data_IF_715599100081
#
_entry.id   IF_715599100081
#
_cell.length_a   1.000
_cell.length_b   1.000
_cell.length_c   1.000
_cell.angle_alpha   90.00
_cell.angle_beta   90.00
_cell.angle_gamma   90.00
#
_symmetry.space_group_name_H-M   'P 1'
#
loop_
_entity.id
_entity.type
_entity.pdbx_description
1 polymer ?
#
# COMPACT_ATOMS: atom_id res chain seq x y z
N UNK A 1 -48.51 -16.46 -23.05
CA UNK A 1 -48.18 -16.83 -21.75
C UNK A 1 -47.49 -15.63 -20.95
N UNK A 2 -48.00 -15.03 -20.78
CA UNK A 2 -47.34 -13.34 -20.15
C UNK A 2 -46.77 -13.77 -18.44
N UNK A 3 -45.61 -13.98 -18.61
CA UNK A 3 -45.55 -14.16 -17.14
C UNK A 3 -45.45 -12.44 -16.15
N UNK A 4 -46.44 -12.94 -15.27
CA UNK A 4 -46.45 -11.52 -14.23
C UNK A 4 -45.16 -11.42 -13.62
N UNK A 5 -44.41 -10.72 -13.82
CA UNK A 5 -43.24 -10.28 -12.70
C UNK A 5 -44.47 -9.66 -11.56
N UNK A 6 -44.22 -10.07 -10.58
CA UNK A 6 -44.95 -9.94 -9.15
C UNK A 6 -43.88 -9.26 -8.45
N UNK A 7 -44.06 -7.90 -8.71
CA UNK A 7 -43.45 -7.00 -8.39
C UNK A 7 -43.29 -6.70 -6.81
N UNK A 8 -42.22 -7.55 -5.81
CA UNK A 8 -42.00 -7.31 -4.40
C UNK A 8 -41.90 -5.81 -4.34
N UNK A 9 -42.57 -5.03 -3.48
CA UNK A 9 -42.82 -4.51 -3.16
C UNK A 9 -43.38 -2.87 -3.55
N UNK A 10 -44.68 -2.94 -2.90
CA UNK A 10 -45.34 -1.51 -2.59
C UNK A 10 -45.34 -1.49 -0.71
N UNK A 11 -44.24 -1.41 0.02
CA UNK A 11 -44.35 -1.51 1.30
C UNK A 11 -44.98 0.16 1.46
N UNK A 12 -45.90 0.42 2.45
CA UNK A 12 -46.16 1.96 1.65
C UNK A 12 -45.04 2.54 3.43
N UNK A 13 -45.03 4.30 3.12
CA UNK A 13 -43.96 4.83 3.93
C UNK A 13 -44.48 4.47 5.62
N UNK A 14 -45.82 4.12 5.83
CA UNK A 14 -46.35 3.96 7.36
C UNK A 14 -45.75 2.97 7.76
N UNK A 15 -46.00 1.98 6.61
CA UNK A 15 -45.30 0.58 7.33
C UNK A 15 -43.38 0.33 6.71
N UNK A 16 -43.09 1.11 6.58
CA UNK A 16 -41.60 1.05 7.20
C UNK A 16 -41.28 1.79 8.87
N UNK A 17 -41.88 3.21 8.65
CA UNK A 17 -41.91 3.86 9.62
C UNK A 17 -42.64 3.01 11.00
N UNK A 18 -43.26 2.14 11.02
CA UNK A 18 -43.34 1.02 11.97
C UNK A 18 -42.90 0.25 12.26
N UNK A 19 -41.87 -0.55 11.31
CA UNK A 19 -40.92 -1.23 11.16
C UNK A 19 -39.03 -0.43 12.15
N UNK A 20 -39.24 0.43 11.62
CA UNK A 20 -37.98 2.02 12.21
C UNK A 20 -38.37 1.71 13.90
N UNK A 21 -39.88 2.05 14.57
CA UNK A 21 -40.24 2.08 15.62
C UNK A 21 -40.25 1.40 16.67
N UNK A 22 -40.86 -0.14 15.41
CA UNK A 22 -40.65 -1.56 16.21
C UNK A 22 -38.95 -2.02 17.57
N UNK A 23 -38.01 -1.81 15.75
CA UNK A 23 -36.58 -1.69 15.80
C UNK A 23 -36.15 -0.93 17.25
N UNK A 24 -36.37 0.21 17.25
CA UNK A 24 -35.74 1.01 18.14
C UNK A 24 -36.26 1.39 19.42
N UNK A 25 -37.74 0.69 19.37
CA UNK A 25 -38.32 0.72 20.89
C UNK A 25 -37.63 -0.80 21.56
N UNK A 26 -37.93 -2.04 20.73
CA UNK A 26 -37.93 -3.16 21.39
C UNK A 26 -36.85 -3.68 20.92
N UNK A 27 -36.00 -3.39 20.39
CA UNK A 27 -34.88 -4.15 19.54
C UNK A 27 -35.18 -5.36 18.43
N UNK A 28 -36.26 -5.23 18.07
CA UNK A 28 -36.75 -6.17 17.56
C UNK A 28 -35.80 -6.57 16.09
N UNK A 29 -35.83 -7.72 16.08
CA UNK A 29 -34.59 -8.26 15.34
C UNK A 29 -35.41 -8.23 13.90
N UNK A 30 -36.79 -9.32 14.05
CA UNK A 30 -37.45 -9.31 12.67
C UNK A 30 -37.64 -7.84 12.40
N UNK A 31 -38.04 -7.03 12.70
CA UNK A 31 -38.15 -5.44 12.20
C UNK A 31 -37.01 -4.79 11.35
N UNK A 32 -35.92 -5.36 12.10
CA UNK A 32 -34.68 -5.11 10.99
C UNK A 32 -34.65 -5.44 9.92
N UNK A 33 -34.88 -7.15 10.30
CA UNK A 33 -34.37 -8.05 8.82
C UNK A 33 -35.36 -7.50 7.82
N UNK A 34 -36.83 -7.31 8.04
CA UNK A 34 -37.99 -6.97 6.84
C UNK A 34 -37.07 -5.77 6.09
N UNK A 35 -36.49 -4.47 7.43
CA UNK A 35 -35.70 -3.18 6.83
C UNK A 35 -34.83 -3.03 5.85
N UNK A 36 -33.74 -4.32 6.19
CA UNK A 36 -32.95 -4.62 5.35
C UNK A 36 -32.84 -5.50 3.91
N UNK A 37 -33.79 -7.07 4.18
CA UNK A 37 -34.14 -7.33 3.12
C UNK A 37 -35.36 -6.33 2.49
N UNK A 38 -35.89 -5.73 2.55
CA UNK A 38 -36.83 -4.21 1.93
C UNK A 38 -35.92 -3.57 1.09
N UNK A 39 -34.47 -3.14 1.71
CA UNK A 39 -33.91 -1.85 1.11
C UNK A 39 -32.15 -2.52 0.30
N UNK A 40 -31.94 -3.54 0.45
CA UNK A 40 -31.18 -4.75 -0.16
C UNK A 40 -30.55 -4.44 -1.60
N UNK A 41 -31.59 -4.28 -2.21
CA UNK A 41 -31.73 -4.01 -3.35
C UNK A 41 -31.26 -2.33 -4.03
N UNK A 42 -31.36 -1.29 -3.43
CA UNK A 42 -31.37 -0.15 -3.36
C UNK A 42 -29.66 0.02 -2.68
N UNK A 43 -29.21 -0.57 -1.29
CA UNK A 43 -27.83 -0.71 -1.16
C UNK A 43 -26.88 -1.39 -2.13
N UNK A 44 -27.68 -2.28 -2.75
CA UNK A 44 -26.42 -3.26 -3.88
C UNK A 44 -26.47 -2.27 -5.09
N UNK A 45 -27.47 -1.29 -5.56
CA UNK A 45 -27.23 -0.34 -6.81
C UNK A 45 -26.14 0.85 -6.40
N UNK A 46 -26.51 1.04 -5.34
CA UNK A 46 -25.82 1.96 -4.54
C UNK A 46 -24.60 1.42 -4.77
N UNK A 47 -23.88 0.72 -3.97
CA UNK A 47 -22.78 -0.25 -4.39
C UNK A 47 -22.31 -0.24 -5.36
N UNK A 48 -22.88 -0.96 -6.17
CA UNK A 48 -22.31 -1.01 -7.78
C UNK A 48 -21.85 0.28 -8.21
N UNK A 49 -22.79 1.18 -8.19
CA UNK A 49 -22.28 2.56 -8.70
C UNK A 49 -21.18 3.05 -8.12
N UNK A 50 -20.56 2.59 -6.76
CA UNK A 50 -19.19 3.44 -6.54
C UNK A 50 -17.91 1.98 -6.77
N UNK A 51 -18.45 1.28 -6.65
CA UNK A 51 -17.37 -0.34 -7.16
C UNK A 51 -16.83 0.08 -8.58
N UNK A 52 -17.32 0.35 -9.71
CA UNK A 52 -17.20 0.22 -10.60
C UNK A 52 -16.57 -0.96 -11.55
N UNK A 53 -17.41 -1.87 -10.95
CA UNK A 53 -16.73 -3.26 -11.67
C UNK A 53 -15.62 -3.69 -11.00
N UNK A 54 -14.81 -2.71 -10.25
CA UNK A 54 -13.69 -2.95 -9.69
C UNK A 54 -13.76 -4.44 -8.14
N UNK A 55 -12.91 -5.28 -8.05
CA UNK A 55 -12.96 -6.00 -6.91
C UNK A 55 -13.91 -6.14 -5.16
N UNK A 56 -13.94 -5.12 -4.78
CA UNK A 56 -14.48 -4.20 -3.69
C UNK A 56 -15.97 -3.99 -3.59
N UNK A 57 -16.94 -4.94 -4.97
CA UNK A 57 -18.58 -4.63 -4.69
C UNK A 57 -18.82 -4.83 -3.28
N UNK A 58 -18.65 -6.43 -2.82
CA UNK A 58 -19.20 -7.51 -1.98
C UNK A 58 -18.51 -6.33 -0.51
N UNK A 59 -17.90 -5.90 -0.26
CA UNK A 59 -17.15 -5.24 0.55
C UNK A 59 -17.81 -3.78 0.74
N UNK A 60 -18.17 -3.04 -0.27
CA UNK A 60 -19.25 -2.09 -0.21
C UNK A 60 -21.09 -1.90 -0.48
N UNK A 61 -21.12 -3.62 -0.52
CA UNK A 61 -22.50 -4.31 0.13
C UNK A 61 -23.07 -3.61 1.51
N UNK A 62 -21.58 -4.66 1.82
CA UNK A 62 -21.66 -4.83 3.71
C UNK A 62 -21.29 -3.81 4.53
N UNK A 63 -20.76 -2.25 4.07
CA UNK A 63 -20.46 -1.26 4.44
C UNK A 63 -22.04 -0.55 4.40
N UNK A 64 -22.29 -0.69 2.91
CA UNK A 64 -23.80 0.23 2.61
C UNK A 64 -25.06 -0.56 3.96
N UNK A 65 -25.01 -1.56 4.10
CA UNK A 65 -25.51 -2.64 5.31
C UNK A 65 -25.29 -2.19 6.43
N UNK A 66 -24.12 -1.82 7.13
CA UNK A 66 -23.72 -1.11 8.00
C UNK A 66 -24.64 0.50 8.25
N UNK A 67 -24.13 0.78 7.10
CA UNK A 67 -24.89 2.61 6.74
C UNK A 67 -26.64 2.10 7.12
N UNK A 68 -27.28 1.17 6.82
CA UNK A 68 -28.62 1.14 6.81
C UNK A 68 -28.94 1.01 8.38
N UNK A 69 -28.41 -0.30 8.73
CA UNK A 69 -28.53 -0.66 10.24
C UNK A 69 -28.28 0.94 10.94
N UNK A 70 -27.00 1.70 11.00
CA UNK A 70 -27.04 3.08 11.20
C UNK A 70 -27.62 3.82 10.84
N UNK A 71 -28.43 3.61 9.98
CA UNK A 71 -29.46 5.04 9.50
C UNK A 71 -30.82 4.66 10.27
N UNK A 72 -31.31 3.37 10.78
CA UNK A 72 -32.64 3.02 11.30
C UNK A 72 -32.35 3.21 12.26
N UNK A 73 -30.73 2.88 12.92
CA UNK A 73 -30.99 3.60 14.72
C UNK A 73 -30.84 5.14 15.12
N UNK A 74 -30.62 5.98 14.22
CA UNK A 74 -30.60 7.60 14.43
C UNK A 74 -31.70 8.25 13.64
N UNK A 75 -32.91 7.37 12.65
CA UNK A 75 -33.57 7.91 12.48
C UNK A 75 -34.65 9.06 13.44
N UNK A 76 -34.85 9.68 13.21
CA UNK A 76 -35.87 10.55 13.85
C UNK A 76 -37.31 11.24 13.03
N UNK A 77 -38.45 10.26 13.21
CA UNK A 77 -39.26 10.32 13.01
C UNK A 77 -40.57 11.80 13.16
N UNK A 78 -39.46 12.31 14.12
CA UNK A 78 -40.15 13.52 14.38
C UNK A 78 -40.52 14.39 13.27
N UNK A 79 -39.12 14.25 12.15
CA UNK A 79 -39.13 15.19 10.93
C UNK A 79 -39.79 14.31 9.65
N UNK A 80 -40.96 15.53 9.18
CA UNK A 80 -41.52 14.71 8.48
C UNK A 80 -40.92 15.20 7.18
N UNK A 81 -39.82 13.80 7.22
CA UNK A 81 -39.38 13.18 5.96
C UNK A 81 -39.58 11.98 5.20
N UNK A 82 -39.26 11.49 4.46
CA UNK A 82 -39.00 10.24 4.52
C UNK A 82 -38.10 9.20 4.45
N UNK A 83 -37.78 8.64 5.18
CA UNK A 83 -36.52 7.44 5.43
C UNK A 83 -35.54 7.30 4.13
N UNK A 84 -36.01 7.15 3.17
CA UNK A 84 -34.69 6.89 1.91
C UNK A 84 -34.00 8.84 1.83
N UNK A 85 -34.47 9.52 2.01
CA UNK A 85 -34.15 11.02 1.85
C UNK A 85 -32.89 10.71 3.21
N UNK A 86 -32.96 10.36 4.60
CA UNK A 86 -31.93 9.79 5.41
C UNK A 86 -31.33 8.98 4.81
N UNK A 87 -31.43 8.06 4.86
CA UNK A 87 -30.98 6.93 4.40
C UNK A 87 -29.65 6.83 3.41
N UNK A 88 -29.66 7.28 2.29
CA UNK A 88 -29.33 7.47 0.21
C UNK A 88 -28.19 8.37 0.92
N UNK A 89 -28.05 9.09 1.69
CA UNK A 89 -26.64 10.22 1.85
C UNK A 89 -25.73 9.39 3.16
N UNK A 90 -26.67 8.51 4.12
CA UNK A 90 -25.86 8.09 5.00
C UNK A 90 -25.40 6.76 4.67
N UNK A 91 -25.55 5.94 3.80
CA UNK A 91 -24.94 5.05 2.66
C UNK A 91 -23.98 5.56 2.32
N UNK A 92 -24.39 6.26 1.26
CA UNK A 92 -23.29 6.93 0.87
C UNK A 92 -21.96 7.55 1.36
N UNK A 93 -22.34 8.07 2.09
CA UNK A 93 -21.57 8.88 3.59
C UNK A 93 -20.31 7.79 3.58
N UNK A 94 -20.79 6.45 4.06
CA UNK A 94 -20.49 5.32 4.42
C UNK A 94 -19.47 4.55 3.81
N UNK A 95 -19.69 4.39 2.06
CA UNK A 95 -19.00 3.66 1.40
C UNK A 95 -18.21 4.81 0.74
N UNK A 96 -18.21 6.06 1.23
CA UNK A 96 -17.20 7.28 0.48
C UNK A 96 -15.81 7.06 2.04
N UNK A 97 -16.55 6.77 3.12
CA UNK A 97 -15.33 6.99 4.08
C UNK A 97 -14.47 5.32 3.86
N UNK A 98 -15.19 4.31 4.04
CA UNK A 98 -14.66 3.24 3.39
C UNK A 98 -13.69 3.48 2.20
N UNK A 99 -14.05 3.68 1.14
CA UNK A 99 -13.21 4.20 0.15
C UNK A 99 -12.06 4.78 -0.18
N UNK A 100 -11.83 5.72 0.96
CA UNK A 100 -11.09 6.70 1.10
C UNK A 100 -9.89 6.10 2.39
N UNK A 101 -10.73 5.35 3.27
CA UNK A 101 -9.76 4.65 4.60
C UNK A 101 -9.24 3.32 4.35
N UNK A 102 -10.01 2.57 3.91
CA UNK A 102 -9.66 0.78 3.93
C UNK A 102 -8.90 0.49 2.61
N UNK A 103 -9.53 1.18 1.07
CA UNK A 103 -9.23 0.78 -0.35
C UNK A 103 -7.29 1.18 -0.70
N UNK A 104 -6.85 1.49 0.06
CA UNK A 104 -5.66 2.46 -0.53
C UNK A 104 -4.53 1.08 -0.17
N UNK A 105 -4.05 0.70 -1.09
CA UNK A 105 -2.64 -0.39 -1.56
C UNK A 105 -1.53 -0.17 -0.57
N UNK A 106 -1.25 1.08 -0.42
CA UNK A 106 -0.28 1.51 0.92
C UNK A 106 -0.74 2.39 2.18
N UNK A 107 0.13 2.82 2.58
CA UNK A 107 -0.09 3.90 3.96
C UNK A 107 -0.20 5.52 3.21
N UNK A 108 -1.16 5.99 3.22
CA UNK A 108 -1.01 7.45 2.52
C UNK A 108 -1.79 8.53 3.68
N UNK A 109 -1.27 9.41 4.16
CA UNK A 109 -1.68 10.52 4.73
C UNK A 109 -3.10 10.48 4.63
N UNK A 110 -3.91 11.14 5.75
CA UNK A 110 -5.14 11.44 5.72
C UNK A 110 -5.94 12.83 4.59
N UNK A 111 -4.60 13.79 5.10
CA UNK A 111 -4.40 14.91 4.08
C UNK A 111 -4.07 14.89 2.48
N UNK A 112 -3.63 13.83 2.26
CA UNK A 112 -2.86 13.38 0.50
C UNK A 112 -4.44 13.30 -0.04
N UNK A 113 -5.15 12.32 0.56
CA UNK A 113 -6.47 11.39 0.25
C UNK A 113 -7.68 12.23 0.51
N UNK A 114 -7.70 13.65 0.91
CA UNK A 114 -8.96 14.91 0.89
C UNK A 114 -8.31 15.39 -0.58
N UNK A 115 -7.23 15.23 -1.09
CA UNK A 115 -6.76 16.72 -1.47
C UNK A 115 -7.07 15.92 -3.07
N UNK A 116 -6.71 14.50 -3.57
CA UNK A 116 -6.33 13.92 -4.48
C UNK A 116 -8.05 13.95 -5.53
N UNK A 117 -9.22 13.80 -4.99
CA UNK A 117 -10.35 13.46 -5.57
C UNK A 117 -10.94 15.44 -6.03
N UNK A 118 -10.28 16.40 -5.25
CA UNK A 118 -10.25 17.85 -5.60
C UNK A 118 -9.53 18.29 -6.40
N UNK A 119 -8.30 17.50 -6.75
CA UNK A 119 -7.06 17.81 -7.79
C UNK A 119 -7.61 17.72 -9.08
N UNK A 120 -8.58 16.32 -9.28
CA UNK A 120 -9.33 16.17 -10.60
C UNK A 120 -10.24 16.78 -11.32
N UNK A 121 -11.15 17.13 -10.11
CA UNK A 121 -11.91 18.65 -10.27
C UNK A 121 -11.60 19.61 -10.66
N UNK A 122 -10.39 20.35 -9.84
CA UNK A 122 -10.21 21.49 -10.15
C UNK A 122 -8.94 21.77 -11.57
N UNK A 123 -8.73 20.77 -11.92
CA UNK A 123 -8.12 20.36 -13.27
C UNK A 123 -8.90 20.30 -14.15
N UNK A 124 -10.10 20.07 -14.03
CA UNK A 124 -10.92 19.55 -15.40
C UNK A 124 -11.76 20.73 -15.10
N UNK A 125 -11.91 21.60 -14.71
CA UNK A 125 -13.07 22.86 -13.93
C UNK A 125 -11.60 24.18 -14.95
N UNK A 126 -10.32 23.99 -14.15
CA UNK A 126 -9.20 24.88 -14.64
C UNK A 126 -8.66 24.37 -16.32
N UNK A 127 -9.31 23.45 -16.98
CA UNK A 127 -8.70 22.96 -18.25
C UNK A 127 -10.15 23.97 -19.00
N UNK A 128 -11.29 23.70 -18.31
CA UNK A 128 -12.50 24.55 -19.27
C UNK A 128 -12.38 25.86 -19.60
N UNK A 129 -11.48 26.63 -18.10
CA UNK A 129 -11.42 28.32 -17.73
C UNK A 129 -10.18 28.60 -19.02
N UNK A 130 -9.03 27.55 -18.47
CA UNK A 130 -7.88 28.19 -19.41
C UNK A 130 -7.40 27.61 -21.01
N UNK A 131 -8.49 26.62 -21.55
CA UNK A 131 -8.56 26.17 -22.68
C UNK A 131 -7.25 25.48 -22.86
N UNK A 132 -6.20 25.00 -22.08
CA UNK A 132 -5.17 24.71 -21.54
C UNK A 132 -5.22 23.38 -20.57
N UNK A 133 -4.02 22.73 -20.43
CA UNK A 133 -3.31 22.19 -19.09
C UNK A 133 -3.54 22.86 -17.89
N UNK A 134 -3.98 22.98 -17.27
CA UNK A 134 -3.46 23.90 -16.12
C UNK A 134 -2.00 23.50 -15.42
N UNK A 135 -0.90 23.99 -14.87
CA UNK A 135 0.02 24.13 -13.77
C UNK A 135 -0.49 23.78 -13.00
N UNK A 136 0.84 23.41 -12.10
CA UNK A 136 0.85 22.36 -10.53
C UNK A 136 0.21 24.17 -9.87
N UNK A 137 1.02 25.41 -9.80
CA UNK A 137 1.04 26.48 -9.52
C UNK A 137 -0.50 26.89 -9.48
N UNK A 138 -1.06 26.76 -10.58
CA UNK A 138 -2.50 27.09 -10.78
C UNK A 138 -3.75 25.89 -9.95
N UNK A 139 -3.09 25.05 -9.64
CA UNK A 139 -4.32 24.28 -9.52
C UNK A 139 -3.90 23.96 -7.59
N UNK A 140 -2.44 24.34 -7.13
CA UNK A 140 -2.02 24.86 -5.60
C UNK A 140 -2.84 25.70 -5.73
N UNK A 141 -2.94 26.70 -6.07
CA UNK A 141 -4.04 28.24 -5.48
C UNK A 141 -5.51 28.19 -5.82
N UNK A 142 -5.90 27.52 -6.38
CA UNK A 142 -7.35 26.89 -6.54
C UNK A 142 -7.70 26.42 -5.50
N UNK A 143 -6.99 25.09 -5.19
CA UNK A 143 -7.28 24.49 -3.88
C UNK A 143 -6.76 24.96 -2.65
N UNK A 144 -5.79 26.16 -2.43
CA UNK A 144 -5.40 26.79 -0.95
C UNK A 144 -4.47 25.91 -0.55
N UNK A 145 -3.38 25.00 -1.33
CA UNK A 145 -2.38 24.19 -0.44
C UNK A 145 -1.31 24.01 -1.52
N UNK A 146 -0.43 23.69 -0.69
CA UNK A 146 1.30 23.87 -1.18
C UNK A 146 1.11 23.12 -2.44
N UNK A 147 1.85 23.51 -3.36
CA UNK A 147 2.71 22.39 -4.60
C UNK A 147 2.86 21.30 -4.69
N UNK A 148 3.83 21.01 -3.25
CA UNK A 148 4.32 20.24 -2.74
C UNK A 148 2.92 18.89 -2.28
N UNK A 149 2.11 19.27 -1.78
CA UNK A 149 0.92 18.52 -1.37
C UNK A 149 0.24 18.15 -2.78
N UNK A 150 -0.17 18.69 -3.68
CA UNK A 150 -0.15 18.52 -5.20
C UNK A 150 0.52 17.18 -5.69
N UNK A 151 2.16 17.47 -5.85
CA UNK A 151 3.21 17.03 -6.64
C UNK A 151 2.67 15.66 -5.77
N UNK A 152 2.86 15.29 -4.37
CA UNK A 152 2.68 14.05 -3.90
C UNK A 152 1.02 13.62 -3.41
N UNK A 153 0.03 14.57 -4.10
CA UNK A 153 -1.34 13.83 -4.30
C UNK A 153 -1.75 13.20 -5.65
N UNK A 154 -0.51 13.79 -6.36
CA UNK A 154 -0.80 13.19 -7.73
C UNK A 154 -0.22 12.01 -7.98
N UNK A 155 1.28 11.77 -7.15
CA UNK A 155 2.33 10.53 -7.40
C UNK A 155 2.04 9.38 -6.57
N UNK A 156 1.03 9.65 -5.34
CA UNK A 156 0.04 8.92 -4.79
C UNK A 156 -1.15 8.56 -5.31
N UNK A 157 -1.38 9.23 -5.98
CA UNK A 157 -3.02 8.77 -6.55
C UNK A 157 -2.94 7.53 -7.70
N UNK A 158 -1.53 7.27 -8.20
CA UNK A 158 -0.98 6.21 -8.73
C UNK A 158 -0.62 5.07 -7.78
N UNK A 159 -0.47 5.07 -7.13
CA UNK A 159 -0.24 4.18 -6.15
C UNK A 159 -1.32 3.15 -5.21
N UNK A 160 -2.74 4.12 -5.77
CA UNK A 160 -3.86 3.79 -5.18
C UNK A 160 -4.42 1.74 -5.62
N UNK A 161 -3.80 1.49 -6.29
CA UNK A 161 -3.92 0.17 -6.78
C UNK A 161 -2.62 -0.53 -6.93
N UNK A 162 -2.08 -1.53 -6.18
CA UNK A 162 -0.95 -2.44 -6.15
C UNK A 162 -1.41 -3.04 -7.57
N UNK A 163 0.00 -3.28 -8.21
CA UNK A 163 0.38 -4.39 -9.21
C UNK A 163 0.62 -5.45 -8.41
N UNK A 164 -0.25 -6.53 -9.13
CA UNK A 164 0.64 -7.96 -8.74
C UNK A 164 1.73 -8.49 -9.53
N UNK A 165 2.60 -8.74 -8.12
CA UNK A 165 4.08 -9.17 -8.68
C UNK A 165 3.97 -10.61 -10.19
N UNK A 166 3.18 -10.99 -9.66
CA UNK A 166 2.31 -12.27 -10.58
C UNK A 166 1.87 -11.77 -12.00
N UNK A 167 1.81 -10.45 -12.22
CA UNK A 167 1.09 -9.99 -13.71
C UNK A 167 2.29 -10.16 -14.72
N UNK A 168 1.46 -10.84 -15.93
CA UNK A 168 2.52 -11.30 -16.92
C UNK A 168 2.44 -10.15 -17.56
N UNK A 169 3.61 -10.05 -18.09
CA UNK A 169 3.91 -8.79 -18.84
C UNK A 169 4.03 -8.99 -20.19
N UNK A 170 3.16 -9.00 -21.18
CA UNK A 170 3.91 -9.74 -22.53
C UNK A 170 5.31 -9.58 -23.01
N UNK A 171 5.97 -10.62 -23.01
CA UNK A 171 7.19 -10.06 -23.56
C UNK A 171 7.03 -11.05 -24.95
N UNK A 172 7.79 -10.30 -25.61
CA UNK A 172 8.42 -10.61 -26.98
C UNK A 172 7.92 -11.93 -27.96
N UNK A 173 7.75 -12.11 -29.37
CA UNK A 173 7.43 -12.70 -30.36
C UNK A 173 7.22 -14.76 -30.03
N UNK A 174 7.43 -14.70 -29.18
CA UNK A 174 8.10 -16.13 -28.27
C UNK A 174 7.18 -16.73 -27.41
N UNK A 175 6.40 -15.87 -27.15
CA UNK A 175 5.56 -16.59 -26.21
C UNK A 175 5.53 -16.92 -24.40
N UNK A 176 7.08 -16.27 -24.45
CA UNK A 176 6.98 -16.73 -22.85
C UNK A 176 6.66 -15.60 -21.66
N UNK A 177 5.97 -16.19 -21.43
CA UNK A 177 5.44 -14.74 -20.13
C UNK A 177 6.75 -14.43 -19.32
N UNK A 178 6.97 -13.48 -19.41
CA UNK A 178 8.04 -12.92 -18.07
C UNK A 178 7.12 -12.04 -16.96
N UNK A 179 6.65 -12.56 -15.81
CA UNK A 179 5.95 -11.32 -14.54
C UNK A 179 7.03 -10.34 -14.71
N UNK A 180 5.98 -9.52 -13.09
CA UNK A 180 7.10 -9.15 -12.84
C UNK A 180 8.06 -8.63 -12.09
N UNK A 181 7.24 -10.02 -11.06
CA UNK A 181 8.70 -10.81 -10.42
C UNK A 181 9.83 -11.15 -10.96
N UNK A 182 9.97 -11.26 -12.24
CA UNK A 182 11.02 -11.93 -12.79
C UNK A 182 11.84 -10.85 -13.33
N UNK A 183 11.59 -9.75 -13.54
CA UNK A 183 11.93 -8.35 -14.15
C UNK A 183 12.77 -7.57 -12.21
N UNK A 184 12.12 -7.90 -10.68
CA UNK A 184 12.29 -7.73 -9.90
C UNK A 184 13.87 -8.56 -9.51
N UNK A 185 15.14 -7.81 -9.35
CA UNK A 185 16.13 -8.55 -9.14
C UNK A 185 16.74 -8.19 -7.86
N UNK A 186 16.38 -9.28 -7.31
CA UNK A 186 16.83 -9.20 -5.22
C UNK A 186 18.55 -9.44 -5.98
N UNK A 187 19.18 -7.82 -4.82
CA UNK A 187 20.43 -7.67 -4.68
C UNK A 187 20.82 -9.06 -3.81
N UNK A 188 22.05 -10.15 -4.50
CA UNK A 188 22.70 -11.14 -3.96
C UNK A 188 24.13 -10.84 -3.68
N UNK A 189 24.25 -10.70 -2.10
CA UNK A 189 25.20 -10.17 -1.51
C UNK A 189 26.58 -11.28 -1.15
N UNK A 190 26.09 -12.24 -1.91
CA UNK A 190 27.20 -13.25 -2.10
C UNK A 190 27.96 -12.71 -3.18
N UNK A 191 27.53 -12.28 -4.62
CA UNK A 191 28.59 -11.46 -5.43
C UNK A 191 29.27 -10.42 -5.00
N UNK A 192 29.12 -9.32 -3.74
CA UNK A 192 29.95 -8.98 -3.37
C UNK A 192 31.13 -9.86 -2.33
N UNK A 193 30.50 -10.85 -1.90
CA UNK A 193 31.46 -11.22 -1.50
C UNK A 193 32.43 -12.34 -1.99
N UNK A 194 31.85 -12.83 -2.94
CA UNK A 194 32.46 -13.72 -4.12
C UNK A 194 33.92 -12.91 -4.72
N UNK A 195 33.51 -11.69 -5.21
CA UNK A 195 34.50 -10.81 -5.46
C UNK A 195 35.64 -10.30 -4.31
N UNK A 196 35.17 -9.60 -3.34
CA UNK A 196 36.12 -9.75 -1.76
C UNK A 196 37.04 -10.79 -2.01
N UNK A 197 36.19 -12.21 -2.01
CA UNK A 197 36.93 -13.12 -1.99
C UNK A 197 38.49 -13.28 -3.13
N UNK A 198 37.49 -12.70 -4.64
CA UNK A 198 38.69 -13.36 -5.77
C UNK A 198 39.64 -12.40 -5.16
N UNK A 199 39.58 -10.74 -4.74
CA UNK A 199 40.61 -9.76 -4.56
C UNK A 199 41.40 -10.62 -3.41
N UNK A 200 40.76 -10.77 -2.45
CA UNK A 200 41.71 -11.11 -1.74
C UNK A 200 42.94 -12.60 -2.46
N UNK A 201 42.36 -13.26 -2.61
CA UNK A 201 42.82 -14.77 -3.53
C UNK A 201 43.90 -14.04 -4.08
N UNK A 202 43.83 -12.60 -5.00
CA UNK A 202 44.74 -12.33 -6.02
C UNK A 202 46.05 -11.68 -5.31
N UNK A 203 45.57 -10.56 -4.05
CA UNK A 203 46.88 -9.93 -3.09
C UNK A 203 47.37 -10.82 -2.13
N UNK A 204 47.13 -11.78 -1.63
CA UNK A 204 47.52 -12.44 -0.43
C UNK A 204 48.56 -13.42 -1.07
N UNK A 205 49.52 -13.36 -2.28
CA UNK A 205 50.82 -14.29 -2.64
C UNK A 205 51.64 -12.89 -2.46
N UNK A 206 51.63 -11.66 -1.94
CA UNK A 206 52.41 -10.69 -2.27
C UNK A 206 53.26 -10.57 -0.90
N UNK A 207 52.85 -11.16 0.38
CA UNK A 207 52.81 -11.07 1.68
C UNK A 207 54.20 -12.10 1.69
N UNK A 208 54.82 -12.16 2.46
CA UNK A 208 55.77 -12.95 2.47
C UNK A 208 55.65 -14.34 3.78
N UNK A 209 55.60 -15.23 3.58
CA UNK A 209 55.34 -16.44 4.41
C UNK A 209 54.73 -16.11 5.81
N UNK A 210 56.10 -15.52 6.31
CA UNK A 210 55.81 -15.06 8.20
C UNK A 210 54.51 -14.20 7.94
N UNK A 211 54.70 -12.96 7.24
CA UNK A 211 53.03 -12.40 7.20
C UNK A 211 52.21 -12.82 6.74
N UNK A 212 52.24 -13.77 6.23
CA UNK A 212 50.75 -15.18 6.00
C UNK A 212 49.90 -15.67 7.16
N UNK A 213 51.22 -16.39 7.50
CA UNK A 213 51.25 -16.71 8.84
C UNK A 213 50.56 -16.29 10.00
N UNK A 214 51.02 -14.57 10.26
CA UNK A 214 50.56 -14.22 11.27
C UNK A 214 48.91 -13.35 10.75
N UNK A 215 48.74 -13.20 9.47
CA UNK A 215 47.26 -12.98 9.04
C UNK A 215 46.56 -13.94 9.15
N UNK A 216 46.45 -15.09 8.51
CA UNK A 216 45.65 -16.16 9.03
C UNK A 216 45.86 -16.57 10.39
N UNK A 217 46.79 -16.65 11.82
CA UNK A 217 46.27 -17.02 12.98
C UNK A 217 45.83 -16.02 13.52
N UNK A 218 45.99 -14.56 13.13
CA UNK A 218 45.38 -13.39 13.88
C UNK A 218 43.70 -13.43 13.11
N UNK A 219 43.67 -13.36 11.87
CA UNK A 219 42.28 -12.90 10.81
C UNK A 219 41.47 -14.06 11.17
N UNK A 220 42.04 -15.10 10.51
CA UNK A 220 41.08 -16.61 10.48
C UNK A 220 41.02 -17.46 11.56
N UNK A 221 42.02 -17.42 12.22
CA UNK A 221 41.80 -18.49 13.45
C UNK A 221 41.36 -17.38 14.91
N UNK A 222 41.24 -16.32 15.16
CA UNK A 222 40.98 -15.60 15.65
C UNK A 222 42.22 -15.35 17.03
N UNK A 223 43.20 -15.89 16.92
CA UNK A 223 44.05 -16.03 17.83
C UNK A 223 44.73 -14.64 18.35
N UNK A 224 44.63 -14.08 19.68
CA UNK A 224 45.53 -12.69 19.59
C UNK A 224 46.90 -12.78 19.30
N UNK A 225 47.34 -11.61 19.50
CA UNK A 225 49.07 -11.16 18.88
C UNK A 225 50.07 -11.72 19.94
N UNK A 226 49.90 -12.53 20.90
CA UNK A 226 50.48 -12.91 22.06
C UNK A 226 50.60 -14.58 21.88
N UNK A 227 49.48 -15.05 21.42
CA UNK A 227 49.42 -16.65 21.18
C UNK A 227 50.10 -16.79 19.27
N UNK A 228 49.32 -15.70 19.16
CA UNK A 228 50.39 -15.98 17.84
C UNK A 228 51.92 -16.12 17.74
N UNK A 229 52.62 -15.05 18.80
CA UNK A 229 53.75 -15.12 19.02
C UNK A 229 54.48 -15.88 19.66
N UNK A 230 53.44 -16.89 20.91
CA UNK A 230 53.90 -18.14 20.63
C UNK A 230 53.95 -19.43 20.15
N UNK A 231 53.22 -19.47 18.93
CA UNK A 231 53.10 -20.49 17.64
C UNK A 231 54.07 -20.13 17.30
N UNK A 232 54.37 -18.81 16.56
CA UNK A 232 55.40 -18.84 15.30
C UNK A 232 56.96 -18.57 16.17
N UNK A 233 57.10 -18.25 17.62
CA UNK A 233 58.41 -18.46 17.78
C UNK A 233 58.88 -17.03 17.81
N UNK A 234 57.70 -16.18 18.10
CA UNK A 234 58.50 -14.73 17.74
C UNK A 234 57.47 -13.98 19.20
N UNK A 235 57.85 -12.61 19.20
CA UNK A 235 57.56 -11.58 20.74
C UNK A 235 56.46 -10.97 20.11
N UNK A 236 55.43 -11.10 21.04
CA UNK A 236 53.66 -10.05 20.93
C UNK A 236 54.57 -8.43 19.82
N UNK A 237 55.20 -8.08 20.31
CA UNK A 237 55.68 -6.89 20.06
C UNK A 237 56.14 -6.74 18.12
N UNK A 238 56.80 -7.98 17.82
CA UNK A 238 57.11 -8.77 16.28
C UNK A 238 56.31 -8.44 15.85
N UNK A 239 54.82 -9.36 16.24
CA UNK A 239 53.89 -10.15 15.63
C UNK A 239 52.88 -8.53 15.24
N UNK A 240 52.88 -7.54 16.21
CA UNK A 240 52.20 -6.56 15.85
C UNK A 240 52.87 -5.71 14.75
N UNK A 241 54.28 -5.35 14.81
CA UNK A 241 54.52 -4.97 13.26
C UNK A 241 54.54 -5.47 12.47
N UNK A 242 54.75 -6.93 12.04
CA UNK A 242 54.53 -7.56 10.95
C UNK A 242 53.22 -7.78 10.38
N UNK A 243 52.31 -7.67 11.83
CA UNK A 243 50.87 -7.56 11.56
C UNK A 243 50.07 -6.47 10.44
N UNK A 244 50.37 -5.06 11.27
CA UNK A 244 50.52 -3.84 10.25
C UNK A 244 51.41 -3.16 9.06
N UNK A 245 52.36 -4.26 8.91
CA UNK A 245 53.24 -4.25 7.66
C UNK A 245 52.59 -4.87 6.65
N UNK A 246 51.67 -5.95 6.47
CA UNK A 246 50.84 -6.72 6.15
C UNK A 246 49.71 -6.77 5.37
N UNK A 247 49.12 -5.94 6.38
CA UNK A 247 47.88 -4.96 6.64
C UNK A 247 47.93 -3.99 5.30
N UNK A 248 49.15 -3.38 5.62
CA UNK A 248 49.51 -1.94 4.45
C UNK A 248 49.73 -2.25 3.16
N UNK A 249 50.18 -3.44 3.10
CA UNK A 249 50.76 -4.10 2.09
C UNK A 249 49.91 -4.54 1.40
N UNK A 250 48.71 -5.08 1.51
CA UNK A 250 46.99 -5.61 1.39
C UNK A 250 46.41 -4.95 1.14
N UNK A 251 46.37 -3.43 1.61
CA UNK A 251 45.40 -2.14 1.49
C UNK A 251 46.12 -1.48 -0.02
N UNK A 252 47.21 -1.48 0.06
CA UNK A 252 48.42 -1.27 -1.20
C UNK A 252 47.92 -1.48 -2.86
N UNK A 253 48.01 -2.96 -2.16
CA UNK A 253 47.43 -3.64 -3.38
C UNK A 253 46.21 -3.63 -3.77
N UNK A 254 45.19 -3.67 -2.99
CA UNK A 254 43.72 -3.68 -3.67
C UNK A 254 43.61 -2.53 -4.18
N UNK A 255 43.95 -1.41 -3.80
CA UNK A 255 43.93 -0.07 -4.60
C UNK A 255 44.33 0.27 -5.73
N UNK A 256 45.22 -0.82 -6.29
CA UNK A 256 45.51 -1.02 -7.89
C UNK A 256 44.46 -2.18 -8.45
#
# INVERSE_FOLDING_TARGET
MARESKSVNDVSPEQINQWIIEHQNNENSDAQDKLVKHYRKLIESLAYKYSKGQSHHEDLVQVGMVGLIGAINRFDLSFDRKFEAFLVPTVIGEIKRYLRDKTWSVHVPRRIKEIGPRIKKVTDELTNELERSPSIAEIADRLEVNEEDVLEAMEMGQSYNALSVDHSIEADKDGSTVTLLDIMGQQDDNYDLTEKRMILEKILPILTERERQIIQCTFIEGLSQKETGERIGLSQMHVSRLQRTAIKKLQEAANK
#
